data_IF_894522896089
#
_entry.id   IF_894522896089
#
_cell.length_a   1.000
_cell.length_b   1.000
_cell.length_c   1.000
_cell.angle_alpha   90.00
_cell.angle_beta   90.00
_cell.angle_gamma   90.00
#
_symmetry.space_group_name_H-M   'P 1'
#
loop_
_entity.id
_entity.type
_entity.pdbx_description
1 polymer ?
#
# COMPACT_ATOMS: atom_id res chain seq x y z
N UNK A 1 -5.66 -2.02 -26.73
CA UNK A 1 -4.82 -1.29 -25.45
C UNK A 1 -4.52 -2.35 -24.04
N UNK A 2 -5.97 -3.14 -23.83
CA UNK A 2 -5.60 -3.90 -23.06
C UNK A 2 -5.10 -4.96 -22.10
N UNK A 3 -4.59 -5.61 -23.49
CA UNK A 3 -3.46 -7.11 -23.81
C UNK A 3 -2.44 -6.99 -23.72
N UNK A 4 -1.52 -5.49 -24.39
CA UNK A 4 -0.05 -5.83 -23.68
C UNK A 4 -0.18 -4.79 -22.07
N UNK A 5 -1.10 -4.67 -21.33
CA UNK A 5 -1.07 -4.29 -20.19
C UNK A 5 -1.47 -5.70 -19.11
N UNK A 6 -2.42 -6.56 -19.40
CA UNK A 6 -2.31 -7.64 -18.76
C UNK A 6 -0.96 -8.68 -18.98
N UNK A 7 -0.35 -8.54 -20.32
CA UNK A 7 1.01 -9.54 -20.15
C UNK A 7 2.00 -8.93 -19.57
N UNK A 8 2.47 -7.43 -19.35
CA UNK A 8 3.35 -6.90 -18.74
C UNK A 8 3.03 -7.61 -17.13
N UNK A 9 1.82 -7.23 -16.60
CA UNK A 9 1.92 -7.50 -14.98
C UNK A 9 1.90 -9.14 -15.33
N UNK A 10 1.56 -10.01 -16.10
CA UNK A 10 2.07 -11.89 -16.11
C UNK A 10 3.55 -11.84 -15.52
N UNK A 11 3.75 -11.15 -17.08
CA UNK A 11 5.63 -10.62 -16.87
C UNK A 11 6.15 -10.03 -15.55
N UNK A 12 5.19 -8.96 -14.87
CA UNK A 12 5.66 -8.65 -13.78
C UNK A 12 5.70 -9.80 -12.62
N UNK A 13 4.56 -10.48 -12.23
CA UNK A 13 4.55 -11.99 -11.56
C UNK A 13 5.41 -12.63 -11.35
N UNK A 14 5.65 -12.79 -12.66
CA UNK A 14 6.83 -14.07 -13.05
C UNK A 14 7.87 -13.72 -13.17
N UNK A 15 8.61 -12.35 -13.27
CA UNK A 15 10.03 -12.10 -12.59
C UNK A 15 9.85 -11.94 -11.09
N UNK A 16 9.38 -11.21 -10.41
CA UNK A 16 8.77 -11.13 -9.02
C UNK A 16 9.55 -12.98 -8.61
N UNK A 17 8.10 -13.81 -9.18
CA UNK A 17 8.89 -14.95 -8.33
C UNK A 17 10.00 -15.63 -8.53
N UNK A 18 10.62 -15.44 -10.13
CA UNK A 18 12.51 -15.80 -10.36
C UNK A 18 12.90 -15.32 -8.90
N UNK A 19 12.97 -13.73 -8.82
CA UNK A 19 13.93 -12.87 -8.34
C UNK A 19 13.87 -13.45 -6.43
N UNK A 20 12.61 -13.95 -6.16
CA UNK A 20 12.61 -14.35 -5.43
C UNK A 20 13.00 -16.40 -4.55
N UNK A 21 12.96 -16.65 -5.47
CA UNK A 21 13.50 -18.29 -5.72
C UNK A 21 14.70 -18.48 -6.46
N UNK A 22 15.40 -17.72 -6.78
CA UNK A 22 16.89 -17.69 -7.57
C UNK A 22 17.91 -16.53 -6.66
N UNK A 23 17.11 -15.56 -5.93
CA UNK A 23 17.74 -14.95 -5.19
C UNK A 23 18.82 -13.61 -5.47
N UNK A 24 19.73 -13.65 -4.45
CA UNK A 24 20.65 -12.41 -4.86
C UNK A 24 20.35 -11.34 -5.64
N UNK A 25 21.48 -10.66 -5.41
CA UNK A 25 21.66 -9.32 -5.80
C UNK A 25 21.31 -9.00 -7.13
N UNK A 26 21.95 -9.99 -8.19
CA UNK A 26 21.61 -10.06 -9.73
C UNK A 26 20.13 -10.05 -10.26
N UNK A 27 19.38 -11.35 -9.63
CA UNK A 27 17.79 -11.55 -9.93
C UNK A 27 16.99 -10.35 -9.22
N UNK A 28 17.14 -10.13 -8.23
CA UNK A 28 16.54 -8.95 -7.64
C UNK A 28 16.43 -7.73 -8.60
N UNK A 29 18.11 -7.10 -8.76
CA UNK A 29 18.26 -6.19 -10.00
C UNK A 29 17.59 -6.09 -11.60
N UNK A 30 17.53 -7.37 -11.85
CA UNK A 30 16.81 -7.76 -13.21
C UNK A 30 14.91 -7.47 -13.16
N UNK A 31 14.79 -7.98 -11.88
CA UNK A 31 13.24 -7.41 -11.68
C UNK A 31 12.57 -6.27 -11.35
N UNK A 32 13.80 -5.08 -10.62
CA UNK A 32 13.72 -3.86 -10.54
C UNK A 32 14.12 -3.14 -12.32
N UNK A 33 14.91 -3.65 -12.78
CA UNK A 33 15.28 -2.92 -14.37
C UNK A 33 13.94 -3.99 -14.88
N UNK A 34 13.06 -4.74 -15.29
CA UNK A 34 12.36 -5.14 -15.96
C UNK A 34 11.03 -4.03 -15.40
N UNK A 35 10.78 -3.96 -13.89
CA UNK A 35 9.38 -3.52 -13.36
C UNK A 35 9.83 -2.04 -13.97
N UNK A 36 10.47 -1.28 -13.72
CA UNK A 36 11.24 -0.24 -14.46
C UNK A 36 11.20 0.21 -16.01
N UNK A 37 11.57 -1.17 -16.86
CA UNK A 37 11.27 -0.25 -18.30
C UNK A 37 9.97 -0.68 -18.53
N UNK A 38 9.28 -1.72 -18.02
CA UNK A 38 7.64 -1.86 -18.37
C UNK A 38 6.92 -0.61 -18.17
N UNK A 39 7.48 0.07 -16.51
CA UNK A 39 6.48 1.03 -16.26
C UNK A 39 7.26 2.55 -17.20
N UNK A 40 8.28 2.75 -17.07
CA UNK A 40 8.27 3.96 -17.81
C UNK A 40 8.27 4.11 -19.57
N UNK A 41 7.64 2.99 -20.27
CA UNK A 41 7.26 1.95 -21.64
C UNK A 41 6.08 3.04 -21.92
N UNK A 42 5.86 2.85 -21.01
CA UNK A 42 4.04 3.84 -21.26
C UNK A 42 4.30 4.96 -20.93
N UNK A 43 4.12 6.09 -22.09
CA UNK A 43 4.62 7.32 -21.43
C UNK A 43 3.85 8.48 -21.11
N UNK A 44 2.52 7.86 -20.81
CA UNK A 44 1.09 8.23 -20.32
C UNK A 44 1.31 9.11 -18.34
N UNK A 45 1.48 10.01 -18.44
CA UNK A 45 1.15 10.56 -16.60
C UNK A 45 2.36 9.67 -16.11
N UNK A 46 3.78 9.85 -16.39
CA UNK A 46 4.39 8.60 -15.82
C UNK A 46 4.94 9.61 -14.51
N UNK A 47 4.79 10.52 -14.28
CA UNK A 47 5.37 11.01 -12.97
C UNK A 47 4.23 11.60 -11.72
N UNK A 48 2.85 11.11 -12.23
CA UNK A 48 1.77 11.08 -11.19
C UNK A 48 1.59 10.16 -10.25
N UNK A 49 2.06 8.71 -10.92
CA UNK A 49 1.96 7.34 -10.27
C UNK A 49 2.74 6.68 -9.86
N UNK A 50 4.33 7.66 -9.67
CA UNK A 50 5.69 7.20 -9.57
C UNK A 50 5.86 6.47 -8.01
N UNK A 51 5.40 7.57 -6.75
CA UNK A 51 5.32 6.87 -5.57
C UNK A 51 5.03 5.61 -5.17
N UNK A 52 3.69 5.54 -5.66
CA UNK A 52 2.82 3.77 -5.88
C UNK A 52 3.87 2.99 -6.55
N UNK A 53 4.20 3.14 -7.76
CA UNK A 53 5.20 2.55 -8.70
C UNK A 53 6.60 2.18 -7.99
N UNK A 54 7.13 2.51 -7.04
CA UNK A 54 8.27 2.59 -6.30
C UNK A 54 7.94 1.27 -4.76
N UNK A 55 6.78 1.96 -4.10
CA UNK A 55 6.23 1.60 -3.59
C UNK A 55 5.72 0.17 -3.73
N UNK A 56 4.76 0.31 -4.42
CA UNK A 56 4.65 -1.45 -5.20
C UNK A 56 5.72 -2.36 -5.41
N UNK A 57 6.38 -1.59 -5.87
CA UNK A 57 7.62 -2.56 -6.66
C UNK A 57 8.68 -3.05 -5.51
N UNK A 58 9.16 -2.32 -4.22
CA UNK A 58 9.87 -2.51 -3.56
C UNK A 58 8.92 -3.27 -2.20
N UNK A 59 7.91 -3.07 -2.19
CA UNK A 59 6.80 -3.98 -1.04
C UNK A 59 6.97 -5.93 -1.49
N UNK A 60 6.44 -5.35 -2.77
CA UNK A 60 6.23 -6.55 -3.86
C UNK A 60 7.80 -7.60 -3.94
N UNK A 61 8.46 -6.83 -3.83
CA UNK A 61 10.06 -7.78 -3.43
C UNK A 61 10.23 -8.15 -2.16
N UNK A 62 9.88 -6.82 -1.19
CA UNK A 62 10.06 -7.11 0.10
C UNK A 62 9.43 -8.37 0.67
N UNK A 63 7.97 -8.34 0.47
CA UNK A 63 6.80 -9.43 1.28
C UNK A 63 6.70 -10.58 0.49
N UNK A 64 7.21 -10.78 -0.52
CA UNK A 64 7.06 -12.08 -1.10
C UNK A 64 8.64 -12.81 -0.96
N UNK A 65 9.61 -11.82 -0.65
CA UNK A 65 10.90 -12.69 0.02
C UNK A 65 10.97 -12.66 1.50
N UNK A 66 10.01 -12.43 2.02
CA UNK A 66 10.04 -12.67 3.50
C UNK A 66 9.03 -13.93 3.29
N UNK A 67 7.64 -13.79 2.57
CA UNK A 67 7.24 -15.05 2.57
C UNK A 67 7.73 -16.07 2.36
N UNK A 68 8.53 -16.24 1.43
CA UNK A 68 9.77 -17.32 0.60
C UNK A 68 10.53 -17.82 2.11
N UNK A 69 10.80 -16.81 2.79
CA UNK A 69 12.18 -17.65 3.82
C UNK A 69 11.24 -18.18 5.15
N UNK A 70 10.36 -17.60 5.42
CA UNK A 70 9.13 -17.75 6.45
C UNK A 70 8.39 -19.23 5.87
N UNK A 71 8.29 -19.51 4.68
CA UNK A 71 7.95 -20.76 4.28
C UNK A 71 8.57 -22.12 4.31
N UNK A 72 9.85 -21.57 4.10
CA UNK A 72 11.08 -22.19 4.14
C UNK A 72 11.48 -23.21 5.19
N UNK A 73 11.18 -22.59 6.40
CA UNK A 73 11.48 -22.33 7.78
C UNK A 73 10.36 -23.78 8.21
N UNK A 74 9.21 -23.54 7.99
CA UNK A 74 7.97 -24.92 7.75
C UNK A 74 7.73 -25.82 6.59
N UNK A 75 7.43 -26.99 6.92
CA UNK A 75 7.55 -28.23 6.22
C UNK A 75 6.64 -28.04 5.00
N UNK A 76 6.11 -26.94 4.52
CA UNK A 76 5.22 -26.36 3.15
C UNK A 76 6.12 -26.81 2.63
N UNK A 77 5.96 -26.78 1.57
CA UNK A 77 6.57 -26.33 0.10
C UNK A 77 6.49 -24.73 -0.32
N UNK A 78 7.14 -24.00 -0.25
CA UNK A 78 7.39 -22.71 0.22
C UNK A 78 7.09 -22.13 -1.60
N UNK A 79 6.75 -23.01 -1.95
CA UNK A 79 6.52 -22.15 -3.45
C UNK A 79 4.85 -21.78 -3.75
N UNK A 80 4.19 -22.36 -3.36
CA UNK A 80 3.14 -22.17 -3.64
C UNK A 80 2.27 -20.73 -2.57
N UNK A 81 2.80 -20.13 -1.30
CA UNK A 81 2.76 -18.75 -1.09
C UNK A 81 3.55 -17.91 -1.83
N UNK A 82 4.71 -18.05 -2.64
CA UNK A 82 5.26 -17.00 -3.82
C UNK A 82 4.65 -16.73 -4.73
N UNK A 83 4.30 -17.64 -5.46
CA UNK A 83 3.41 -17.80 -6.61
C UNK A 83 2.09 -16.80 -6.26
N UNK A 84 1.35 -17.13 -5.40
CA UNK A 84 0.26 -16.67 -5.33
C UNK A 84 0.29 -15.47 -4.92
N UNK A 85 1.64 -14.77 -3.54
CA UNK A 85 1.64 -13.31 -3.44
C UNK A 85 2.67 -12.89 -4.78
N UNK A 86 3.39 -13.17 -5.82
CA UNK A 86 3.89 -12.63 -7.20
C UNK A 86 2.83 -12.22 -8.09
N UNK A 87 1.48 -13.19 -8.00
CA UNK A 87 0.37 -13.01 -8.99
C UNK A 87 -1.10 -11.74 -8.07
N UNK A 88 -0.73 -11.50 -6.75
CA UNK A 88 -1.38 -10.65 -6.24
C UNK A 88 -0.70 -9.33 -6.62
N UNK A 89 0.27 -9.29 -6.42
CA UNK A 89 1.07 -8.39 -7.12
C UNK A 89 1.66 -7.69 -8.19
N UNK A 90 1.33 -8.67 -9.01
CA UNK A 90 1.69 -8.76 -10.51
C UNK A 90 -0.31 -8.00 -11.03
N UNK A 91 -1.59 -8.41 -10.13
CA UNK A 91 -2.67 -7.78 -10.44
C UNK A 91 -2.23 -6.84 -10.13
N UNK A 92 -1.75 -6.03 -8.97
CA UNK A 92 -1.65 -4.78 -7.97
C UNK A 92 -1.02 -3.68 -9.38
N UNK A 93 -0.05 -4.29 -9.90
CA UNK A 93 0.80 -4.11 -10.69
C UNK A 93 -0.20 -3.68 -12.31
N UNK A 94 -1.33 -4.21 -12.59
CA UNK A 94 -1.74 -4.03 -13.67
C UNK A 94 -3.31 -2.85 -13.07
N UNK A 95 -3.62 -2.93 -12.33
CA UNK A 95 -4.03 -1.48 -11.88
C UNK A 95 -3.52 -0.34 -11.60
N UNK A 96 -2.21 -0.46 -11.54
CA UNK A 96 -1.55 0.54 -11.60
C UNK A 96 -1.05 0.90 -13.27
N UNK A 97 -0.65 0.26 -14.22
CA UNK A 97 -0.35 0.51 -15.09
C UNK A 97 -2.10 1.01 -15.98
N UNK A 98 -2.95 -0.07 -15.93
CA UNK A 98 -4.25 0.64 -16.09
C UNK A 98 -5.39 1.96 -16.01
N UNK A 99 -4.67 2.24 -14.56
CA UNK A 99 -5.38 3.95 -14.39
C UNK A 99 -4.64 4.75 -15.09
N UNK A 100 -3.12 4.49 -15.12
CA UNK A 100 -2.11 5.44 -16.29
C UNK A 100 -2.62 5.30 -17.36
N UNK A 101 -3.24 3.71 -18.06
CA UNK A 101 -3.21 3.79 -19.67
C UNK A 101 -4.96 4.76 -20.05
N UNK A 102 -5.74 5.02 -18.86
CA UNK A 102 -6.98 5.28 -19.02
C UNK A 102 -7.68 3.92 -19.45
N UNK A 103 -7.71 2.84 -19.03
CA UNK A 103 -8.19 1.58 -18.91
C UNK A 103 -9.56 1.58 -18.83
N UNK A 104 -9.86 2.13 -17.31
CA UNK A 104 -10.79 2.56 -16.51
C UNK A 104 -11.73 3.61 -16.95
N UNK A 105 -13.02 3.41 -16.81
CA UNK A 105 -13.97 4.36 -16.15
C UNK A 105 -13.92 4.95 -15.03
N UNK A 106 -13.79 4.32 -14.00
CA UNK A 106 -13.70 4.67 -12.42
C UNK A 106 -12.35 4.59 -11.90
N UNK A 107 -11.00 5.55 -12.40
CA UNK A 107 -9.84 5.73 -11.98
C UNK A 107 -9.74 6.11 -10.81
N UNK A 108 -10.93 6.52 -9.90
CA UNK A 108 -11.03 7.08 -8.33
C UNK A 108 -10.74 6.12 -7.67
N UNK A 109 -11.63 5.54 -7.73
CA UNK A 109 -12.12 4.35 -6.87
C UNK A 109 -10.68 3.17 -7.25
N UNK A 110 -10.82 2.96 -8.63
CA UNK A 110 -9.54 1.97 -8.20
C UNK A 110 -8.13 2.68 -8.10
N UNK A 111 -7.19 3.38 -7.66
CA UNK A 111 -6.30 4.40 -7.07
C UNK A 111 -6.63 4.19 -5.60
N UNK A 112 -8.01 4.59 -5.75
CA UNK A 112 -8.31 4.55 -3.44
C UNK A 112 -8.16 3.15 -3.33
N UNK A 113 -8.46 2.12 -4.08
CA UNK A 113 -8.12 0.26 -3.96
C UNK A 113 -6.86 -0.15 -3.88
N UNK A 114 -6.23 0.54 -5.01
CA UNK A 114 -4.76 0.16 -5.11
C UNK A 114 -3.98 0.46 -3.98
N UNK A 115 -4.18 1.98 -3.72
CA UNK A 115 -3.76 3.18 -2.23
C UNK A 115 -3.72 2.50 -0.88
N UNK A 116 -5.47 1.98 -1.08
CA UNK A 116 -5.52 0.99 0.29
C UNK A 116 -4.68 -0.56 0.58
N UNK A 117 -4.59 -0.67 -0.76
CA UNK A 117 -3.33 -1.93 -0.47
C UNK A 117 -2.23 -1.70 -0.44
N UNK A 118 -1.79 -0.98 -0.70
CA UNK A 118 -0.33 -0.63 -0.39
C UNK A 118 -0.61 0.25 1.03
N UNK A 119 -1.15 0.70 1.66
CA UNK A 119 -1.30 1.21 2.94
C UNK A 119 -0.98 -0.13 3.85
N UNK A 120 -2.00 -1.40 3.67
CA UNK A 120 -2.18 -2.20 4.23
C UNK A 120 -0.63 -3.24 4.06
N UNK A 121 -0.02 -3.54 2.96
CA UNK A 121 1.44 -3.84 3.02
C UNK A 121 2.27 -3.10 3.68
N UNK A 122 2.64 -2.02 3.84
CA UNK A 122 2.93 -0.96 4.65
C UNK A 122 3.05 -1.59 6.50
N UNK A 123 1.54 -1.21 6.45
CA UNK A 123 0.92 -1.61 7.96
C UNK A 123 1.32 -2.46 8.67
N UNK A 124 1.08 -3.58 7.70
CA UNK A 124 1.56 -5.11 7.56
C UNK A 124 2.66 -5.73 8.54
N UNK A 125 3.65 -4.93 7.01
CA UNK A 125 5.04 -4.97 7.74
C UNK A 125 5.66 -4.41 9.09
N UNK A 126 4.97 -3.50 9.02
CA UNK A 126 5.28 -2.21 10.22
C UNK A 126 4.75 -2.93 11.34
N UNK A 127 3.82 -3.86 11.59
CA UNK A 127 3.17 -4.60 13.37
C UNK A 127 4.20 -5.95 12.75
N UNK A 128 4.45 -6.07 11.87
CA UNK A 128 5.43 -7.35 11.78
C UNK A 128 6.74 -7.35 12.28
N UNK A 129 7.29 -6.36 12.31
CA UNK A 129 8.72 -5.98 12.17
C UNK A 129 8.96 -6.07 14.00
N UNK A 130 10.26 -6.53 14.54
CA UNK A 130 10.25 -6.55 15.93
C UNK A 130 10.78 -4.89 16.61
N UNK A 131 10.28 -4.73 17.72
CA UNK A 131 10.27 -3.56 18.20
C UNK A 131 11.27 -3.27 19.67
N UNK A 132 11.36 -4.55 19.65
CA UNK A 132 12.48 -5.02 20.42
C UNK A 132 13.98 -4.54 20.48
N UNK A 133 14.42 -4.44 18.66
CA UNK A 133 15.58 -4.48 18.32
C UNK A 133 15.84 -2.95 18.47
N UNK A 134 15.22 -2.18 18.62
CA UNK A 134 15.50 -0.15 19.47
C UNK A 134 15.66 0.09 18.01
N UNK A 135 16.70 0.64 17.78
CA UNK A 135 17.81 1.37 16.63
C UNK A 135 17.07 1.09 15.16
N UNK A 136 17.51 -0.33 14.74
CA UNK A 136 17.14 -0.70 13.56
C UNK A 136 15.52 -0.49 13.42
N UNK A 137 14.41 -0.72 14.82
CA UNK A 137 13.45 -0.53 14.73
C UNK A 137 13.28 1.29 14.50
N UNK A 138 13.93 2.19 15.18
CA UNK A 138 13.12 3.09 14.81
C UNK A 138 13.73 3.84 13.17
N UNK A 139 14.47 3.29 12.70
CA UNK A 139 15.44 3.70 11.55
C UNK A 139 13.66 2.87 10.52
N UNK A 140 13.42 1.65 10.91
CA UNK A 140 12.55 1.19 9.82
C UNK A 140 10.99 2.35 10.16
N UNK A 141 11.03 2.37 11.12
CA UNK A 141 9.82 3.38 11.53
C UNK A 141 9.89 4.80 10.45
N UNK A 142 10.97 5.61 10.60
CA UNK A 142 10.83 6.68 9.92
C UNK A 142 11.49 6.21 8.58
N UNK A 143 11.51 5.24 7.72
CA UNK A 143 11.36 4.80 6.91
C UNK A 143 9.71 4.29 5.94
N UNK A 144 9.36 3.81 7.21
CA UNK A 144 7.86 3.68 7.26
C UNK A 144 7.08 4.91 6.92
N UNK A 145 7.69 6.03 8.14
CA UNK A 145 6.69 7.57 7.86
C UNK A 145 6.92 7.94 6.07
N UNK A 146 7.88 7.98 5.76
CA UNK A 146 8.45 8.51 4.17
C UNK A 146 7.63 7.70 3.44
N UNK A 147 7.72 6.69 3.10
CA UNK A 147 6.36 6.00 2.57
C UNK A 147 4.87 6.50 2.48
N UNK A 148 4.67 6.18 4.21
CA UNK A 148 3.18 6.96 4.29
C UNK A 148 2.71 8.36 3.62
N UNK A 149 4.07 8.90 3.79
CA UNK A 149 4.18 10.56 3.04
C UNK A 149 4.04 10.74 2.01
N UNK A 150 4.68 9.61 1.04
CA UNK A 150 4.46 9.85 -0.28
C UNK A 150 3.19 8.94 -0.95
N UNK A 151 3.16 8.08 -0.42
CA UNK A 151 1.50 7.53 -0.55
C UNK A 151 0.48 8.69 -0.40
N UNK A 152 0.26 9.56 1.14
CA UNK A 152 -0.75 10.72 1.12
C UNK A 152 -0.51 11.48 0.17
N UNK A 153 1.05 11.89 -0.25
CA UNK A 153 1.26 12.74 -1.06
C UNK A 153 0.10 12.85 -2.33
N UNK A 154 0.84 11.85 -2.87
CA UNK A 154 0.39 11.29 -4.15
C UNK A 154 -1.27 11.16 -4.00
N UNK A 155 -1.85 10.54 -3.34
CA UNK A 155 -3.33 10.56 -2.96
C UNK A 155 -3.87 12.09 -2.93
N UNK A 156 -3.50 13.12 -2.35
CA UNK A 156 -3.79 14.47 -2.36
C UNK A 156 -3.15 15.18 -3.92
N UNK A 157 -2.53 14.88 -4.69
CA UNK A 157 -1.87 15.51 -5.74
C UNK A 157 -3.24 15.17 -6.57
N UNK A 158 -3.15 13.77 -6.30
CA UNK A 158 -4.07 12.99 -7.56
C UNK A 158 -5.58 13.67 -7.16
N UNK A 159 -6.05 13.62 -5.81
CA UNK A 159 -7.45 13.91 -6.00
C UNK A 159 -7.90 15.39 -5.92
N UNK A 160 -6.89 16.63 -6.28
CA UNK A 160 -6.94 17.90 -5.51
C UNK A 160 -5.95 18.59 -6.39
N UNK A 161 -5.86 17.92 -7.77
CA UNK A 161 -5.28 19.25 -8.95
C UNK A 161 -5.27 20.57 -8.69
N UNK A 162 -6.50 21.28 -8.53
CA UNK A 162 -6.51 22.63 -8.07
C UNK A 162 -6.40 22.88 -7.09
N UNK A 163 -5.70 22.57 -6.27
CA UNK A 163 -5.69 22.95 -4.53
C UNK A 163 -4.39 23.99 -4.61
N UNK A 164 -3.90 24.82 -3.90
CA UNK A 164 -2.57 25.63 -3.53
C UNK A 164 -1.74 24.56 -3.07
N UNK A 165 -0.47 24.39 -3.43
CA UNK A 165 0.66 23.46 -3.24
C UNK A 165 1.07 23.32 -1.58
N UNK A 166 0.76 24.43 -1.07
CA UNK A 166 1.29 25.03 0.35
C UNK A 166 0.30 24.07 1.38
N UNK A 167 -0.74 24.11 1.04
CA UNK A 167 -2.31 23.95 1.64
C UNK A 167 -2.07 22.27 1.66
N UNK A 168 -1.87 21.64 0.28
CA UNK A 168 -1.76 20.06 0.37
C UNK A 168 -0.38 19.78 0.26
N UNK A 169 1.05 20.33 1.03
CA UNK A 169 2.00 20.19 1.42
C UNK A 169 2.14 19.62 3.20
N UNK A 170 1.30 20.81 3.97
CA UNK A 170 0.44 20.75 5.36
C UNK A 170 0.10 19.61 5.48
N UNK A 171 -1.32 19.59 4.47
CA UNK A 171 -2.18 18.45 4.68
C UNK A 171 -1.75 17.07 4.50
N UNK A 172 -0.63 16.69 3.61
CA UNK A 172 0.39 15.59 3.61
C UNK A 172 0.72 15.34 4.94
N UNK A 173 2.09 16.29 5.25
CA UNK A 173 2.44 16.12 6.26
C UNK A 173 1.56 16.30 7.61
N UNK A 174 0.76 16.80 8.17
CA UNK A 174 -0.21 16.62 9.29
C UNK A 174 -1.22 15.36 9.41
N UNK A 175 -1.73 14.61 7.77
CA UNK A 175 -2.09 13.23 7.70
C UNK A 175 -0.94 12.02 7.95
N UNK A 176 0.40 12.50 7.92
CA UNK A 176 1.41 11.37 7.75
C UNK A 176 1.49 11.36 9.41
N UNK A 177 1.24 12.62 10.13
CA UNK A 177 2.03 12.54 11.40
C UNK A 177 0.78 11.56 12.19
N UNK A 178 -0.33 12.13 11.81
CA UNK A 178 -1.52 11.54 12.34
C UNK A 178 -1.30 10.13 12.66
N UNK A 179 -0.95 9.60 11.14
CA UNK A 179 -1.35 8.08 10.67
C UNK A 179 -0.34 7.67 11.86
N UNK A 180 0.89 8.02 11.96
CA UNK A 180 2.12 7.33 12.54
C UNK A 180 1.12 7.81 14.18
N UNK A 181 0.91 8.27 14.67
CA UNK A 181 0.37 8.47 16.20
C UNK A 181 -0.32 7.49 16.00
N UNK A 182 -1.85 7.06 14.94
CA UNK A 182 -2.43 5.66 15.27
C UNK A 182 -1.64 4.73 15.01
N UNK A 183 -0.61 4.55 14.50
CA UNK A 183 0.47 3.34 14.12
C UNK A 183 0.84 3.03 15.95
N UNK A 184 1.41 3.88 16.34
CA UNK A 184 1.75 3.56 17.54
C UNK A 184 0.88 3.13 18.42
N UNK A 185 -0.77 4.02 18.82
CA UNK A 185 -1.83 3.43 19.49
C UNK A 185 -2.20 2.03 19.24
N UNK A 186 -2.19 1.64 18.31
CA UNK A 186 -2.75 0.41 17.65
C UNK A 186 -1.18 -0.73 17.66
N UNK A 187 -0.30 -0.27 18.06
CA UNK A 187 0.79 -0.98 17.98
C UNK A 187 0.39 -2.00 19.61
N UNK A 188 -0.22 -0.95 20.25
CA UNK A 188 -0.21 -1.78 21.53
C UNK A 188 -1.50 -2.22 21.84
N UNK A 189 -2.57 -2.57 21.09
CA UNK A 189 -3.58 -3.26 20.88
C UNK A 189 -3.08 -5.00 20.78
N UNK A 190 -4.08 -5.51 21.52
CA UNK A 190 -3.47 -7.40 21.60
C UNK A 190 -4.22 -7.69 20.58
N UNK A 191 -4.25 -7.48 19.20
CA UNK A 191 -4.58 -7.77 18.19
C UNK A 191 -3.57 -8.28 16.79
N UNK A 192 -4.07 -9.04 16.23
CA UNK A 192 -2.88 -9.78 15.32
C UNK A 192 -2.83 -8.44 13.91
N UNK A 193 -1.71 -8.73 13.71
CA UNK A 193 -0.47 -8.10 12.76
C UNK A 193 -1.80 -7.61 11.64
N UNK A 194 -2.57 -8.55 11.15
CA UNK A 194 -3.13 -8.11 10.28
C UNK A 194 -4.39 -7.44 10.42
N UNK A 195 -4.84 -7.33 11.43
CA UNK A 195 -5.94 -7.10 11.91
C UNK A 195 -5.89 -5.53 12.16
N UNK A 196 -4.29 -5.32 12.23
CA UNK A 196 -4.16 -3.77 12.76
C UNK A 196 -3.59 -3.27 11.38
N UNK A 197 -2.93 -3.67 10.51
CA UNK A 197 -2.85 -3.39 9.24
C UNK A 197 -4.54 -3.00 8.43
N UNK A 198 -5.08 -3.85 8.59
CA UNK A 198 -6.71 -3.53 8.50
C UNK A 198 -7.44 -2.11 8.86
N UNK A 199 -7.12 -1.82 10.48
CA UNK A 199 -7.40 -0.87 11.21
C UNK A 199 -6.74 0.14 10.38
N UNK A 200 -5.34 0.69 10.47
CA UNK A 200 -4.57 1.51 10.34
C UNK A 200 -5.27 1.93 8.27
N UNK A 201 -4.98 0.84 7.37
CA UNK A 201 -6.06 1.81 6.10
C UNK A 201 -7.57 2.23 6.40
N UNK A 202 -8.36 1.29 7.00
CA UNK A 202 -9.55 2.32 7.62
C UNK A 202 -9.77 3.59 8.74
N UNK A 203 -8.51 4.09 9.13
CA UNK A 203 -8.40 5.18 9.24
C UNK A 203 -7.60 5.83 8.41
N UNK A 204 -7.04 5.16 7.66
CA UNK A 204 -6.10 6.34 6.38
C UNK A 204 -7.71 6.45 5.09
N UNK A 205 -8.37 5.70 5.09
CA UNK A 205 -9.51 5.80 3.88
C UNK A 205 -10.34 6.75 4.58
N UNK A 206 -10.79 6.78 6.28
CA UNK A 206 -11.84 7.81 6.65
C UNK A 206 -11.04 9.57 6.51
N UNK A 207 -9.70 9.23 6.75
CA UNK A 207 -9.19 10.70 6.73
C UNK A 207 -9.24 11.26 5.59
N UNK A 208 -8.81 10.28 4.26
CA UNK A 208 -8.22 11.04 2.94
C UNK A 208 -10.04 11.55 2.60
N UNK A 209 -10.92 11.02 3.18
CA UNK A 209 -12.26 11.48 2.32
C UNK A 209 -12.71 12.18 3.48
N UNK A 210 -12.44 12.23 4.53
CA UNK A 210 -13.11 13.82 5.37
C UNK A 210 -12.55 14.80 4.90
N UNK A 211 -11.10 14.72 4.33
CA UNK A 211 -9.88 15.94 4.00
C UNK A 211 -10.36 16.15 2.56
N UNK A 212 -11.07 15.31 1.48
CA UNK A 212 -11.74 15.45 0.72
C UNK A 212 -12.97 16.79 0.69
N UNK A 213 -13.44 16.05 1.52
CA UNK A 213 -15.26 16.76 1.51
C UNK A 213 -15.12 18.23 1.90
N UNK A 214 -13.61 18.00 2.84
CA UNK A 214 -13.68 19.55 3.81
C UNK A 214 -13.00 20.71 2.75
N UNK A 215 -12.28 19.91 1.96
CA UNK A 215 -11.42 21.12 1.11
C UNK A 215 -12.01 21.23 -0.22
N UNK A 216 -13.21 20.51 -0.40
CA UNK A 216 -14.11 20.71 -1.85
C UNK A 216 -15.64 21.67 -1.33
N UNK A 217 -15.54 22.09 0.03
CA UNK A 217 -16.19 23.01 0.87
C UNK A 217 -18.11 22.21 1.14
N UNK A 218 -17.57 20.63 0.68
CA UNK A 218 -19.26 20.02 0.45
C UNK A 218 -19.27 18.90 1.90
N UNK A 219 -18.20 19.25 2.71
CA UNK A 219 -18.82 18.22 4.13
C UNK A 219 -19.84 18.71 5.28
N UNK A 220 -20.87 17.76 4.47
CA UNK A 220 -21.77 17.99 5.67
C UNK A 220 -21.91 17.08 6.56
N UNK A 221 -23.12 17.21 6.99
CA UNK A 221 -22.88 16.45 8.91
C UNK A 221 -23.29 14.90 8.22
N UNK A 222 -23.96 14.87 7.32
CA UNK A 222 -24.34 13.40 6.64
C UNK A 222 -23.28 12.63 6.01
N UNK A 223 -21.98 13.05 5.43
CA UNK A 223 -21.01 12.68 5.53
C UNK A 223 -20.02 12.17 6.61
N UNK A 224 -20.26 13.35 7.11
CA UNK A 224 -19.22 12.75 8.64
C UNK A 224 -20.09 11.55 9.54
N UNK A 225 -21.34 11.39 9.68
CA UNK A 225 -22.16 10.56 10.19
C UNK A 225 -22.05 9.17 9.30
N UNK A 226 -21.76 9.67 8.07
CA UNK A 226 -21.61 7.78 7.36
C UNK A 226 -20.29 7.35 7.83
N UNK A 227 -19.10 8.44 7.49
CA UNK A 227 -18.03 8.00 7.66
C UNK A 227 -17.35 7.38 9.44
N UNK A 228 -18.37 8.15 10.15
CA UNK A 228 -18.49 7.47 11.21
C UNK A 228 -19.16 5.94 11.43
N UNK A 229 -20.36 5.91 10.58
CA UNK A 229 -20.86 4.31 10.72
C UNK A 229 -20.28 3.44 10.46
N UNK A 230 -19.26 3.55 9.15
CA UNK A 230 -18.77 2.89 8.35
C UNK A 230 -17.33 2.79 9.52
N UNK A 231 -16.44 3.40 10.10
CA UNK A 231 -16.03 3.75 11.06
C UNK A 231 -16.36 2.31 12.24
N UNK A 232 -17.40 2.45 12.80
CA UNK A 232 -17.88 1.77 13.49
C UNK A 232 -17.89 0.46 13.23
N UNK A 233 -18.88 0.19 11.89
CA UNK A 233 -19.19 -1.28 11.48
C UNK A 233 -17.94 -2.08 11.09
N UNK A 234 -16.75 -1.22 10.81
CA UNK A 234 -15.55 -2.07 10.31
C UNK A 234 -14.91 -2.44 11.86
N UNK A 235 -14.56 -0.97 12.56
CA UNK A 235 -14.02 -1.41 14.02
C UNK A 235 -14.72 -2.95 14.58
N UNK A 236 -16.16 -2.82 14.61
CA UNK A 236 -16.75 -4.31 15.13
C UNK A 236 -16.35 -5.56 14.51
N UNK A 237 -16.40 -5.59 13.38
CA UNK A 237 -16.13 -6.40 12.57
C UNK A 237 -14.35 -6.65 12.47
N UNK A 238 -13.54 -6.19 12.33
CA UNK A 238 -12.39 -6.15 12.89
C UNK A 238 -11.83 -7.06 14.48
N UNK A 239 -12.71 -6.77 15.36
CA UNK A 239 -12.31 -7.03 16.64
C UNK A 239 -13.04 -8.16 16.86
N UNK A 240 -14.43 -8.46 16.17
CA UNK A 240 -14.95 -9.65 16.06
C UNK A 240 -14.15 -10.85 15.53
N UNK A 241 -13.38 -10.26 14.67
CA UNK A 241 -12.51 -11.63 13.92
C UNK A 241 -11.05 -11.15 14.46
N UNK A 242 -10.52 -10.63 15.16
CA UNK A 242 -9.45 -10.64 16.20
C UNK A 242 -9.49 -11.60 17.12
N UNK A 243 -8.94 -12.75 16.85
CA UNK A 243 -8.80 -13.73 17.95
C UNK A 243 -7.71 -12.63 19.33
N UNK A 244 -7.97 -12.48 20.41
CA UNK A 244 -7.40 -11.84 21.56
C UNK A 244 -6.36 -12.76 21.79
N UNK A 245 -5.36 -13.02 21.25
CA UNK A 245 -3.86 -13.31 21.44
C UNK A 245 -3.86 -12.73 22.70
N UNK A 246 -4.43 -12.97 24.06
CA UNK A 246 -3.50 -12.52 25.26
C UNK A 246 -2.44 -13.26 25.76
#
# INVERSE_FOLDING_TARGET
>A
MLMPSIIKSALFAIALAVAVFEGGFFWGAVFFGLAFYWYFRSSFEWGTFFCSFLILTLYAYLDTSFLYYATETNVSSGVAPVWLASALFGALFFLLLGIKEFVFLRRQAIFNFLSGSLYFFVGGTFFVADKDAGGPFLLYALLSSVVFYLLIKESIDFFMEDAPKRKKEVLAIGSTLLIMEFLGVVGILPIGFLNSAALIVLIVFVFEDLIYHHLKGALSRQIVLNNATILIVCLLFIFATSKLTL
#
